data_IF_522841371059
#
_entry.id   IF_522841371059
#
_cell.length_a   1.000
_cell.length_b   1.000
_cell.length_c   1.000
_cell.angle_alpha   90.00
_cell.angle_beta   90.00
_cell.angle_gamma   90.00
#
_symmetry.space_group_name_H-M   'P 1'
#
loop_
_entity.id
_entity.type
_entity.pdbx_description
1 polymer ?
#
# COMPACT_ATOMS: atom_id res chain seq x y z
N UNK A 1 1.95 -22.48 4.82
CA UNK A 1 1.63 -21.54 5.56
C UNK A 1 0.94 -20.43 4.47
N UNK A 2 -0.18 -20.38 3.58
CA UNK A 2 -0.62 -19.65 2.88
C UNK A 2 -0.63 -17.93 3.31
N UNK A 3 0.43 -17.10 2.47
CA UNK A 3 0.44 -16.30 2.67
C UNK A 3 -0.63 -15.25 2.21
N UNK A 4 -1.70 -14.72 2.68
CA UNK A 4 -3.08 -14.03 2.65
C UNK A 4 -2.46 -12.88 1.75
N UNK A 5 -1.80 -12.55 1.13
CA UNK A 5 -1.61 -11.48 -0.02
C UNK A 5 -1.85 -11.68 -1.00
N UNK A 6 -2.49 -12.40 -1.87
CA UNK A 6 -2.52 -12.56 -3.14
C UNK A 6 -4.34 -12.99 -3.05
N UNK A 7 -4.78 -11.96 -3.30
CA UNK A 7 -6.54 -12.21 -3.51
C UNK A 7 -6.48 -13.25 -4.55
N UNK A 8 -7.42 -14.61 -4.08
CA UNK A 8 -8.41 -15.52 -5.09
C UNK A 8 -9.09 -14.56 -6.01
N UNK A 9 -8.58 -14.82 -7.29
CA UNK A 9 -8.61 -15.06 -8.98
C UNK A 9 -10.15 -14.78 -8.60
N UNK A 10 -10.57 -12.94 -9.17
CA UNK A 10 -12.13 -12.98 -9.75
C UNK A 10 -11.98 -12.11 -8.34
N UNK A 11 -11.51 -11.59 -7.02
CA UNK A 11 -11.65 -10.93 -5.91
C UNK A 11 -11.24 -9.12 -6.14
N UNK A 12 -12.11 -8.11 -6.36
CA UNK A 12 -12.01 -6.93 -6.40
C UNK A 12 -11.71 -6.49 -5.52
N UNK A 13 -10.34 -5.59 -5.38
CA UNK A 13 -10.48 -5.48 -4.17
C UNK A 13 -10.99 -4.20 -3.79
N UNK A 14 -12.04 -4.12 -2.59
CA UNK A 14 -12.37 -3.33 -2.22
C UNK A 14 -11.76 -2.20 -1.06
N UNK A 15 -12.67 -1.33 -0.41
CA UNK A 15 -12.15 -0.74 0.43
C UNK A 15 -11.22 -1.09 1.67
N UNK A 16 -12.61 -2.28 2.44
CA UNK A 16 -11.85 -3.33 3.76
C UNK A 16 -10.84 -3.91 3.55
N UNK A 17 -10.95 -4.78 2.71
CA UNK A 17 -9.84 -5.62 2.52
C UNK A 17 -8.76 -4.42 2.19
N UNK A 18 -8.43 -3.92 1.60
CA UNK A 18 -7.47 -2.44 1.50
C UNK A 18 -6.91 -2.08 3.23
N UNK A 19 -8.10 -2.00 4.03
CA UNK A 19 -7.93 -1.30 4.89
C UNK A 19 -7.20 -2.40 5.99
N UNK A 20 -7.15 -3.62 5.62
CA UNK A 20 -6.82 -5.12 6.76
C UNK A 20 -5.38 -4.85 6.31
N UNK A 21 -5.12 -4.97 5.00
CA UNK A 21 -3.62 -4.79 4.37
C UNK A 21 -2.73 -3.60 4.90
N UNK A 22 -3.61 -2.76 5.18
CA UNK A 22 -2.78 -1.80 5.14
C UNK A 22 -2.23 -1.69 6.81
N UNK A 23 -3.21 -2.41 7.86
CA UNK A 23 -3.19 -2.64 9.11
C UNK A 23 -1.72 -3.64 9.33
N UNK A 24 -2.09 -4.20 8.59
CA UNK A 24 -0.97 -5.57 8.40
C UNK A 24 0.49 -5.27 7.95
N UNK A 25 0.14 -4.50 7.13
CA UNK A 25 1.72 -3.55 6.84
C UNK A 25 2.42 -2.48 7.42
N UNK A 26 1.70 -2.17 8.14
CA UNK A 26 1.56 -1.66 9.40
C UNK A 26 2.44 -2.33 10.43
N UNK A 27 2.12 -3.06 11.14
CA UNK A 27 2.77 -3.82 12.26
C UNK A 27 4.27 -4.61 11.35
N UNK A 28 3.99 -4.98 9.86
CA UNK A 28 5.69 -5.58 9.64
C UNK A 28 6.25 -4.32 9.54
N UNK A 29 5.88 -3.10 9.17
CA UNK A 29 7.20 -2.12 9.13
C UNK A 29 7.56 -1.39 10.57
N UNK A 30 6.63 -1.70 12.03
CA UNK A 30 7.02 -1.60 13.43
C UNK A 30 7.55 -2.59 13.98
N UNK A 31 7.27 -4.18 12.80
CA UNK A 31 8.53 -4.88 13.45
C UNK A 31 9.97 -4.98 12.93
N UNK A 32 9.72 -4.03 11.70
CA UNK A 32 11.40 -4.24 10.98
C UNK A 32 12.11 -3.02 11.19
N UNK A 33 10.96 -1.97 11.71
CA UNK A 33 11.86 -0.61 11.64
C UNK A 33 11.31 -0.08 13.24
N UNK A 34 11.57 -1.28 14.78
CA UNK A 34 11.59 -0.44 15.82
C UNK A 34 12.47 0.76 16.32
N UNK A 35 13.06 0.79 15.94
CA UNK A 35 13.96 2.06 16.06
C UNK A 35 13.98 3.50 15.42
N UNK A 36 12.84 3.06 14.26
CA UNK A 36 12.55 4.48 13.40
C UNK A 36 10.99 5.02 14.09
N UNK A 37 10.30 5.99 13.94
CA UNK A 37 9.06 6.50 14.13
C UNK A 37 8.40 6.14 13.06
N UNK A 38 7.06 5.58 12.97
CA UNK A 38 6.21 5.73 12.14
C UNK A 38 5.77 7.10 11.39
N UNK A 39 5.97 7.91 11.91
CA UNK A 39 5.69 9.19 11.47
C UNK A 39 6.94 10.02 10.49
N UNK A 40 6.43 10.17 9.05
CA UNK A 40 7.20 10.36 8.17
C UNK A 40 7.75 9.48 7.01
N UNK A 41 6.58 8.04 7.40
CA UNK A 41 6.66 7.04 5.80
C UNK A 41 5.31 7.39 5.25
N UNK A 42 6.11 7.86 3.79
CA UNK A 42 4.90 7.95 2.94
C UNK A 42 4.99 6.79 1.75
N UNK A 43 3.55 6.60 1.67
CA UNK A 43 2.90 5.62 1.03
C UNK A 43 2.91 6.39 -0.61
N UNK A 44 3.48 5.63 -1.40
CA UNK A 44 3.16 5.59 -3.05
C UNK A 44 2.54 4.49 -3.17
N UNK A 45 0.75 5.25 -3.83
CA UNK A 45 0.11 4.09 -4.41
C UNK A 45 -0.36 4.26 -5.55
N UNK A 46 -0.31 3.44 -6.78
CA UNK A 46 -0.78 3.91 -7.78
C UNK A 46 -2.08 4.16 -8.21
N UNK A 47 -2.81 5.44 -8.30
CA UNK A 47 -4.16 6.06 -8.30
C UNK A 47 -5.01 4.79 -8.99
N UNK A 48 -5.94 3.75 -8.06
CA UNK A 48 -7.13 3.24 -9.23
C UNK A 48 -8.36 2.73 -7.99
N UNK A 49 -8.54 3.99 -6.91
CA UNK A 49 -9.74 3.92 -6.57
C UNK A 49 -10.01 3.24 -4.72
N UNK A 50 -9.05 2.78 -3.95
CA UNK A 50 -9.55 2.15 -2.95
C UNK A 50 -8.81 3.02 -1.67
N UNK A 51 -7.82 4.23 -2.07
CA UNK A 51 -7.50 5.34 -1.29
C UNK A 51 -8.33 6.47 -1.26
N UNK A 52 -9.32 6.92 -1.84
CA UNK A 52 -10.06 7.97 -1.92
C UNK A 52 -11.42 7.69 -0.87
N UNK A 53 -11.26 6.18 -0.62
CA UNK A 53 -12.55 5.99 0.69
C UNK A 53 -12.13 6.48 1.76
N UNK A 54 -13.03 6.94 1.97
CA UNK A 54 -12.77 7.76 3.84
C UNK A 54 -12.24 6.72 4.88
N UNK A 55 -12.91 6.03 4.82
CA UNK A 55 -11.88 4.78 5.93
C UNK A 55 -10.30 4.36 5.55
N UNK A 56 -10.11 4.19 4.42
CA UNK A 56 -8.26 4.38 3.80
C UNK A 56 -7.43 5.66 4.63
N UNK A 57 -8.51 7.28 3.96
CA UNK A 57 -7.80 8.46 5.19
C UNK A 57 -7.38 8.27 6.20
N UNK A 58 -8.85 7.99 7.14
CA UNK A 58 -8.90 7.97 8.14
C UNK A 58 -7.60 7.10 8.85
N UNK A 59 -7.68 5.76 8.00
CA UNK A 59 -6.74 5.21 8.79
C UNK A 59 -5.24 5.40 8.61
N UNK A 60 -4.81 6.01 7.35
CA UNK A 60 -3.55 6.50 6.71
C UNK A 60 -2.87 7.99 8.20
N UNK A 61 -4.41 8.36 8.31
CA UNK A 61 -4.16 10.20 9.09
C UNK A 61 -3.85 9.24 10.49
N UNK A 62 -4.22 8.08 10.96
CA UNK A 62 -3.87 7.67 12.25
C UNK A 62 -2.81 6.89 12.06
N UNK A 63 -2.11 6.55 11.18
CA UNK A 63 -0.31 5.92 11.43
C UNK A 63 0.12 7.22 10.44
N UNK A 64 -0.11 8.16 10.50
CA UNK A 64 0.85 9.70 10.47
C UNK A 64 1.43 9.15 9.18
N UNK A 65 0.82 8.52 8.10
CA UNK A 65 1.29 8.31 6.57
C UNK A 65 1.05 9.68 6.06
N UNK A 66 1.93 9.75 4.83
CA UNK A 66 1.47 10.65 3.92
C UNK A 66 1.61 10.00 2.88
N UNK A 67 0.50 10.42 1.96
CA UNK A 67 0.07 9.99 0.85
C UNK A 67 1.08 10.51 -0.46
N UNK A 68 1.79 10.05 -1.10
CA UNK A 68 2.58 11.15 -2.49
C UNK A 68 1.41 10.56 -3.86
N UNK A 69 0.78 12.36 -3.66
CA UNK A 69 -0.11 12.23 -5.09
C UNK A 69 0.68 12.22 -6.06
N UNK A 70 0.67 11.34 -7.29
CA UNK A 70 1.36 11.28 -8.24
C UNK A 70 0.04 11.90 -9.94
N UNK A 71 0.72 12.22 -10.91
CA UNK A 71 -0.37 12.02 -12.18
C UNK A 71 -1.08 10.82 -12.41
N UNK A 72 -2.21 10.63 -12.67
CA UNK A 72 -2.74 9.37 -12.72
C UNK A 72 -2.33 8.83 -14.45
N UNK A 73 -1.67 7.66 -14.59
CA UNK A 73 -1.04 7.08 -16.22
C UNK A 73 0.31 7.30 -15.57
N UNK A 74 1.41 7.35 -14.83
CA UNK A 74 2.74 7.28 -14.63
C UNK A 74 3.49 5.86 -13.78
N UNK A 75 3.10 5.04 -14.84
CA UNK A 75 3.38 3.59 -14.46
C UNK A 75 5.19 3.61 -14.27
N UNK A 76 5.76 4.42 -14.80
CA UNK A 76 7.35 4.83 -14.77
C UNK A 76 7.56 5.46 -13.84
N UNK A 77 6.71 6.15 -12.86
CA UNK A 77 6.97 6.81 -11.80
C UNK A 77 6.85 5.88 -10.64
N UNK A 78 6.23 4.46 -10.41
CA UNK A 78 5.93 3.69 -9.19
C UNK A 78 7.25 2.50 -9.35
N UNK A 79 8.02 3.34 -8.15
CA UNK A 79 8.97 1.93 -8.04
C UNK A 79 8.82 0.48 -8.17
N UNK A 80 7.09 0.04 -7.44
CA UNK A 80 7.19 -1.07 -7.96
C UNK A 80 6.74 -2.02 -9.07
N UNK A 81 6.53 -0.69 -10.04
CA UNK A 81 5.59 -0.89 -11.54
C UNK A 81 6.86 -1.26 -12.04
N UNK A 82 7.70 -0.27 -12.06
CA UNK A 82 9.07 -0.46 -12.81
C UNK A 82 10.44 -1.29 -12.53
N UNK A 83 10.51 -1.81 -11.21
CA UNK A 83 11.63 -2.29 -10.73
C UNK A 83 11.07 -3.58 -9.67
N UNK A 84 9.99 -3.82 -9.61
CA UNK A 84 9.40 -5.19 -8.71
C UNK A 84 8.81 -6.12 -9.93
N UNK A 85 7.66 -5.11 -10.46
CA UNK A 85 7.09 -6.17 -11.63
C UNK A 85 8.07 -6.69 -13.04
N UNK A 86 8.84 -5.69 -13.26
CA UNK A 86 9.74 -6.14 -14.33
C UNK A 86 10.99 -7.05 -13.72
N UNK A 87 11.05 -7.30 -12.57
CA UNK A 87 12.32 -8.29 -11.90
C UNK A 87 11.28 -9.50 -12.14
N UNK A 88 10.01 -9.22 -11.55
CA UNK A 88 9.07 -10.78 -11.56
C UNK A 88 8.82 -11.65 -12.75
N UNK A 89 8.72 -10.82 -14.07
CA UNK A 89 8.42 -11.06 -15.35
C UNK A 89 9.84 -12.17 -16.06
N UNK A 90 10.75 -12.24 -14.99
CA UNK A 90 11.96 -13.25 -15.50
C UNK A 90 12.26 -14.46 -15.37
#
# INVERSE_FOLDING_TARGET
MLDESCLSRGTTINSEVYCRTLKKLNRAIQNKRRILPNSGVVLLDDSKCPHTAVRTRQILHKFKWDVFQHSPYSPDLAPSDYTLLTALDK
#
